data_IF_144870938967
#
_entry.id   IF_144870938967
#
_cell.length_a   1.000
_cell.length_b   1.000
_cell.length_c   1.000
_cell.angle_alpha   90.00
_cell.angle_beta   90.00
_cell.angle_gamma   90.00
#
_symmetry.space_group_name_H-M   'P 1'
#
loop_
_entity.id
_entity.type
_entity.pdbx_description
1 polymer ?
#
# COMPACT_ATOMS: atom_id res chain seq x y z
N UNK A 1 -2.85 -16.97 15.59
CA UNK A 1 -2.41 -15.36 15.88
C UNK A 1 -1.94 -15.10 14.24
N UNK A 2 -2.76 -15.57 13.08
CA UNK A 2 -2.39 -14.88 11.78
C UNK A 2 -2.71 -13.76 11.34
N UNK A 3 -1.82 -12.99 11.56
CA UNK A 3 -1.37 -11.60 10.63
C UNK A 3 -2.13 -11.53 8.97
N UNK A 4 -1.99 -12.76 8.39
CA UNK A 4 -2.61 -13.00 6.82
C UNK A 4 -3.96 -12.44 6.59
N UNK A 5 -5.07 -12.88 7.61
CA UNK A 5 -6.44 -12.56 7.14
C UNK A 5 -6.42 -10.69 7.08
N UNK A 6 -5.77 -10.13 7.98
CA UNK A 6 -6.24 -8.33 8.07
C UNK A 6 -5.56 -7.72 7.06
N UNK A 7 -4.29 -7.97 6.13
CA UNK A 7 -3.93 -7.27 4.75
C UNK A 7 -4.87 -7.86 3.51
N UNK A 8 -5.71 -7.07 3.31
CA UNK A 8 -6.36 -6.99 1.70
C UNK A 8 -5.61 -6.79 0.77
N UNK A 9 -4.84 -5.81 0.80
CA UNK A 9 -3.91 -6.09 -0.19
C UNK A 9 -2.96 -4.28 0.04
N UNK A 10 -1.78 -4.40 -0.52
CA UNK A 10 -0.85 -3.25 -0.48
C UNK A 10 -0.50 -2.69 -1.42
N UNK A 11 -0.24 -1.43 -1.30
CA UNK A 11 0.19 -0.86 -3.24
C UNK A 11 0.66 0.90 -3.10
N UNK A 12 1.19 0.99 -3.73
CA UNK A 12 2.32 1.71 -4.29
C UNK A 12 1.92 2.39 -5.48
N UNK A 13 1.53 4.11 -5.39
CA UNK A 13 0.95 4.99 -6.05
C UNK A 13 2.11 5.89 -6.54
N UNK A 14 2.21 6.69 -7.47
CA UNK A 14 3.17 7.84 -8.13
C UNK A 14 2.41 8.52 -8.00
N UNK A 15 2.61 10.45 -7.76
CA UNK A 15 1.94 11.34 -7.98
C UNK A 15 0.93 11.61 -8.69
N UNK A 16 0.35 10.91 -9.38
CA UNK A 16 -0.61 11.08 -10.50
C UNK A 16 -1.46 9.82 -10.11
N UNK A 17 -1.34 9.35 -8.99
CA UNK A 17 -1.96 7.83 -8.72
C UNK A 17 -2.21 6.76 -9.77
N UNK A 18 -0.74 6.84 -10.36
CA UNK A 18 -0.70 5.63 -11.30
C UNK A 18 -0.15 4.20 -10.92
N UNK A 19 -0.43 3.40 -10.48
CA UNK A 19 0.48 2.11 -9.78
C UNK A 19 1.86 1.86 -10.13
N UNK A 20 2.56 2.17 -9.21
CA UNK A 20 3.96 1.57 -9.37
C UNK A 20 4.16 -0.34 -9.13
N UNK A 21 3.56 0.07 -7.77
CA UNK A 21 3.58 -1.87 -7.41
C UNK A 21 2.26 -1.59 -6.61
N UNK A 22 1.70 -3.27 -6.67
CA UNK A 22 0.14 -3.61 -6.11
C UNK A 22 0.22 -5.34 -6.03
N UNK A 23 0.21 -5.36 -4.89
CA UNK A 23 -0.49 -6.93 -4.66
C UNK A 23 -2.09 -6.86 -3.83
N UNK A 24 -2.76 -7.77 -4.29
CA UNK A 24 -3.67 -8.08 -3.51
C UNK A 24 -4.17 -9.36 -3.24
N UNK A 25 -4.38 -9.65 -1.88
CA UNK A 25 -4.48 -11.25 -1.74
C UNK A 25 -6.27 -11.56 -1.12
N UNK A 26 -6.91 -11.01 -1.46
CA UNK A 26 -8.96 -11.11 -1.70
C UNK A 26 -8.93 -11.34 -2.89
N UNK A 27 -9.38 -12.38 -3.52
CA UNK A 27 -9.94 -12.39 -4.72
C UNK A 27 -11.24 -11.74 -4.43
N UNK A 28 -11.82 -11.96 -3.72
CA UNK A 28 -13.37 -11.60 -3.52
C UNK A 28 -13.83 -10.43 -3.58
N UNK A 29 -12.94 -9.10 -3.32
CA UNK A 29 -12.96 -8.16 -3.09
C UNK A 29 -12.50 -7.07 -4.04
N UNK A 30 -11.09 -7.66 -4.79
CA UNK A 30 -10.24 -7.42 -5.93
C UNK A 30 -10.55 -8.74 -6.82
N UNK A 31 -11.11 -8.93 -7.36
CA UNK A 31 -11.48 -10.28 -8.20
C UNK A 31 -10.43 -9.55 -9.75
N UNK A 32 -10.42 -8.88 -10.02
CA UNK A 32 -9.67 -8.57 -11.61
C UNK A 32 -8.93 -7.12 -11.14
N UNK A 33 -8.02 -7.05 -11.98
CA UNK A 33 -7.23 -5.92 -12.26
C UNK A 33 -7.67 -4.73 -12.77
N UNK A 34 -9.34 -4.56 -13.40
CA UNK A 34 -10.04 -3.21 -13.44
C UNK A 34 -10.40 -2.62 -12.10
N UNK A 35 -11.09 -3.61 -11.17
CA UNK A 35 -11.87 -3.13 -9.76
C UNK A 35 -10.52 -2.77 -9.40
N UNK A 36 -9.36 -3.52 -8.87
CA UNK A 36 -8.67 -2.83 -8.61
C UNK A 36 -7.90 -1.65 -9.01
N UNK A 37 -7.65 -1.50 -9.95
CA UNK A 37 -7.33 -0.30 -10.74
C UNK A 37 -8.36 1.35 -10.38
N UNK A 38 -9.97 0.42 -10.39
CA UNK A 38 -11.07 1.77 -9.95
C UNK A 38 -11.14 2.05 -8.60
N UNK A 39 -10.28 1.11 -7.36
CA UNK A 39 -10.33 1.25 -6.56
C UNK A 39 -9.07 2.53 -6.10
N UNK A 40 -7.79 1.49 -6.74
CA UNK A 40 -6.89 2.86 -6.73
C UNK A 40 -7.02 4.27 -6.74
N UNK A 41 -7.84 4.35 -7.88
CA UNK A 41 -8.20 5.55 -8.20
C UNK A 41 -8.75 6.48 -7.28
N UNK A 42 -9.85 5.97 -6.93
CA UNK A 42 -10.61 6.57 -5.99
C UNK A 42 -9.90 6.66 -4.40
N UNK A 43 -9.36 5.52 -3.88
CA UNK A 43 -8.04 5.94 -2.74
C UNK A 43 -7.24 7.08 -3.01
N UNK A 44 -6.55 7.41 -4.11
CA UNK A 44 -5.33 8.01 -4.50
C UNK A 44 -6.83 9.37 -4.53
N UNK A 45 -7.17 9.97 -5.07
CA UNK A 45 -8.12 10.91 -5.23
C UNK A 45 -8.60 11.49 -3.88
N UNK A 46 -8.91 10.72 -2.54
CA UNK A 46 -9.41 10.98 -1.57
C UNK A 46 -7.99 11.19 -0.88
N UNK A 47 -6.99 10.91 -1.08
CA UNK A 47 -5.82 10.97 -0.03
C UNK A 47 -5.13 11.57 -0.74
N UNK A 48 -4.70 11.92 -1.79
CA UNK A 48 -3.16 12.85 -2.26
C UNK A 48 -3.36 14.74 -2.03
N UNK A 49 -4.37 15.01 -1.49
CA UNK A 49 -4.73 16.51 -1.07
C UNK A 49 -5.44 16.35 0.52
N UNK A 50 -4.81 15.24 1.52
CA UNK A 50 -5.37 14.91 2.28
C UNK A 50 -4.50 14.69 3.56
N UNK A 51 -4.53 15.57 4.82
CA UNK A 51 -3.45 15.65 5.83
C UNK A 51 -4.09 14.58 6.63
N UNK A 52 -4.46 13.19 6.42
CA UNK A 52 -4.93 12.06 7.38
C UNK A 52 -3.58 10.87 6.50
N UNK A 53 -3.68 9.93 7.62
CA UNK A 53 -3.05 8.38 7.69
C UNK A 53 -3.77 7.52 7.77
N UNK A 54 -5.00 7.75 7.42
CA UNK A 54 -6.14 6.43 7.15
C UNK A 54 -7.50 7.26 7.07
N UNK A 55 -8.46 6.18 6.21
CA UNK A 55 -9.28 6.40 5.46
C UNK A 55 -10.63 5.35 5.67
N UNK A 56 -11.66 5.36 5.28
CA UNK A 56 -12.37 3.99 5.05
C UNK A 56 -12.83 4.21 3.98
N UNK A 57 -12.47 3.64 2.95
CA UNK A 57 -13.33 3.07 1.38
C UNK A 57 -14.08 2.38 0.87
N UNK A 58 -15.36 1.79 0.86
CA UNK A 58 -16.08 1.26 0.59
C UNK A 58 -16.05 -0.40 1.54
N UNK A 59 -16.07 0.21 2.57
CA UNK A 59 -16.31 -0.94 3.77
C UNK A 59 -14.61 -1.26 4.13
N UNK A 60 -13.65 -0.69 3.61
CA UNK A 60 -12.42 -1.01 4.17
C UNK A 60 -11.23 -0.15 4.67
N UNK A 61 -10.42 -0.28 5.34
CA UNK A 61 -9.52 0.50 6.37
C UNK A 61 -8.23 0.65 5.47
N UNK A 62 -7.98 1.87 4.99
CA UNK A 62 -6.91 2.17 3.98
C UNK A 62 -6.18 3.30 4.73
N UNK A 63 -4.69 2.57 5.37
CA UNK A 63 -3.64 3.67 6.19
C UNK A 63 -2.69 3.44 4.99
N UNK A 64 -2.31 5.03 5.23
CA UNK A 64 -1.46 5.39 3.76
C UNK A 64 -0.22 6.20 4.60
N UNK A 65 0.72 7.21 3.82
CA UNK A 65 1.95 7.44 3.95
C UNK A 65 2.18 8.50 2.43
N UNK A 66 2.66 9.42 2.38
CA UNK A 66 3.33 10.01 1.01
C UNK A 66 4.77 10.69 2.02
N UNK A 67 5.43 9.85 0.23
CA UNK A 67 6.99 11.07 0.36
C UNK A 67 7.54 11.25 -0.67
N UNK A 68 7.51 12.46 -0.85
CA UNK A 68 7.81 13.10 -2.21
C UNK A 68 6.73 13.46 -3.34
N UNK A 69 6.89 12.11 -3.89
CA UNK A 69 5.96 12.01 -5.31
C UNK A 69 6.10 10.07 -5.44
N UNK A 70 5.98 9.68 -3.98
CA UNK A 70 5.07 8.06 -3.91
C UNK A 70 4.04 8.26 -2.80
N UNK A 71 3.40 7.48 -3.18
CA UNK A 71 2.17 7.04 -1.72
C UNK A 71 1.63 5.69 -1.69
N UNK A 72 2.37 5.77 -0.03
CA UNK A 72 2.25 4.14 0.07
C UNK A 72 0.58 3.68 0.43
N UNK A 73 0.37 2.56 0.87
CA UNK A 73 -0.64 1.91 1.09
C UNK A 73 -0.88 0.85 1.49
N UNK A 74 -1.58 0.72 2.78
CA UNK A 74 -1.61 -0.70 3.48
C UNK A 74 -3.52 -1.08 3.24
N UNK A 75 -4.18 -1.75 2.73
CA UNK A 75 -5.50 -1.95 2.99
C UNK A 75 -5.96 -3.31 3.62
N UNK A 76 -6.95 -3.08 4.45
CA UNK A 76 -7.65 -4.26 5.58
C UNK A 76 -8.87 -3.92 5.87
N UNK A 77 -9.50 -5.15 6.18
CA UNK A 77 -11.25 -5.21 6.35
C UNK A 77 -11.50 -4.14 7.46
N UNK A 78 -12.75 -3.55 7.54
CA UNK A 78 -13.10 -3.04 8.18
C UNK A 78 -13.34 -3.68 9.74
N UNK A 79 -13.64 -4.81 10.04
CA UNK A 79 -13.23 -5.58 11.24
C UNK A 79 -11.74 -5.21 11.29
N UNK A 80 -10.19 -4.98 10.79
CA UNK A 80 -8.93 -5.36 11.42
C UNK A 80 -8.74 -4.07 12.08
N UNK A 81 -7.83 -4.51 13.39
CA UNK A 81 -7.69 -3.38 13.84
C UNK A 81 -6.61 -3.03 13.10
N UNK A 82 -6.75 -1.24 12.99
CA UNK A 82 -5.86 -0.52 12.52
C UNK A 82 -4.17 0.08 12.81
N UNK A 83 -3.93 -0.73 14.09
CA UNK A 83 -2.72 -0.34 15.15
C UNK A 83 -1.94 -1.71 14.29
N UNK A 84 -2.06 -2.94 13.54
CA UNK A 84 -1.58 -3.16 12.92
C UNK A 84 -1.84 -3.43 11.41
N UNK A 85 -2.44 -1.80 10.69
CA UNK A 85 -2.11 -1.73 9.63
C UNK A 85 -1.21 -1.15 9.67
N UNK A 86 -0.88 0.13 10.62
CA UNK A 86 -0.22 1.25 10.80
C UNK A 86 1.44 0.47 10.62
N UNK A 87 1.41 -0.24 11.67
CA UNK A 87 3.05 -1.38 11.58
C UNK A 87 2.81 -2.49 10.85
N UNK A 88 2.13 -2.31 9.47
CA UNK A 88 2.32 -2.92 8.14
C UNK A 88 3.07 -1.87 7.35
N UNK A 89 2.64 -1.10 7.13
CA UNK A 89 2.66 -0.05 6.50
C UNK A 89 4.31 0.73 7.12
N UNK A 90 4.41 1.13 8.43
CA UNK A 90 5.91 1.34 8.69
C UNK A 90 6.75 0.29 8.32
N UNK A 91 6.66 -0.61 8.58
CA UNK A 91 7.60 -1.90 8.16
C UNK A 91 8.07 -1.81 6.43
N UNK A 92 6.80 -1.38 5.62
CA UNK A 92 7.02 -1.67 4.50
C UNK A 92 7.75 -0.07 3.53
N UNK A 93 7.58 0.92 4.53
CA UNK A 93 8.24 2.20 4.06
C UNK A 93 9.79 2.12 5.09
N UNK A 94 9.78 1.41 5.79
CA UNK A 94 11.16 1.39 6.29
C UNK A 94 12.07 0.29 5.89
N UNK A 95 11.48 -0.77 5.37
CA UNK A 95 12.60 -1.65 4.94
C UNK A 95 12.84 -0.79 3.52
N UNK A 96 11.86 -0.05 2.93
CA UNK A 96 12.15 0.07 0.83
C UNK A 96 13.16 1.18 1.43
N UNK A 97 13.36 1.82 2.33
CA UNK A 97 13.90 3.58 3.07
C UNK A 97 15.28 3.28 3.44
N UNK A 98 15.64 2.15 3.84
CA UNK A 98 16.25 1.18 4.45
C UNK A 98 17.29 0.77 2.58
N UNK A 99 16.78 -0.09 1.95
CA UNK A 99 17.02 -0.89 0.35
C UNK A 99 17.33 0.26 -0.12
N UNK A 100 16.29 2.14 -0.24
CA UNK A 100 16.95 2.92 -1.44
C UNK A 100 17.79 3.82 -0.39
N UNK A 101 18.87 3.56 0.58
CA UNK A 101 19.42 4.47 1.67
C UNK A 101 19.15 5.60 1.55
N UNK A 102 17.76 6.08 2.20
CA UNK A 102 16.94 7.13 2.24
C UNK A 102 16.41 8.07 1.61
N UNK A 103 16.74 7.89 0.02
CA UNK A 103 16.12 8.73 -1.41
C UNK A 103 15.22 7.88 -1.80
N UNK A 104 14.14 7.52 -0.68
CA UNK A 104 12.66 7.28 -1.38
C UNK A 104 11.55 8.22 -2.20
N UNK A 105 12.33 8.28 -3.57
CA UNK A 105 11.69 8.60 -4.96
C UNK A 105 11.21 7.87 -5.95
N UNK A 106 10.53 8.24 -6.81
CA UNK A 106 9.81 7.26 -7.83
C UNK A 106 11.47 6.30 -8.76
N UNK A 107 12.04 7.49 -8.85
CA UNK A 107 13.01 6.66 -9.68
C UNK A 107 13.65 5.54 -9.10
N UNK A 108 14.19 5.89 -8.11
CA UNK A 108 14.90 4.97 -6.84
C UNK A 108 14.45 3.46 -6.89
N UNK A 109 12.91 3.70 -6.25
CA UNK A 109 12.09 2.98 -6.34
C UNK A 109 11.79 2.04 -7.39
N UNK A 110 11.88 1.97 -8.97
CA UNK A 110 11.75 1.78 -10.07
C UNK A 110 13.08 0.90 -10.29
N UNK A 111 14.46 1.77 -10.17
CA UNK A 111 15.90 1.22 -10.24
C UNK A 111 15.85 -0.54 -9.40
N UNK A 112 15.49 0.02 -8.38
CA UNK A 112 14.92 -1.36 -7.10
C UNK A 112 14.49 -2.07 -6.94
N UNK A 113 13.13 -2.09 -8.17
CA UNK A 113 11.66 -2.63 -7.78
C UNK A 113 11.70 -4.16 -7.47
N UNK A 114 13.06 -5.18 -8.15
CA UNK A 114 13.04 -6.71 -7.87
C UNK A 114 12.90 -6.38 -6.32
N UNK A 115 13.59 -5.61 -5.52
CA UNK A 115 13.60 -5.63 -4.11
C UNK A 115 12.52 -5.27 -3.02
N UNK A 116 11.40 -4.04 -4.01
CA UNK A 116 10.51 -3.81 -3.53
C UNK A 116 9.25 -5.20 -3.17
N UNK A 117 9.46 -5.70 -4.26
CA UNK A 117 8.47 -6.96 -4.70
C UNK A 117 8.82 -7.82 -3.40
N UNK A 118 10.00 -8.36 -3.20
CA UNK A 118 10.67 -9.14 -2.41
C UNK A 118 10.15 -8.39 -0.42
N UNK A 119 9.67 -7.30 -0.75
CA UNK A 119 9.92 -6.79 0.70
C UNK A 119 8.12 -7.27 0.77
N UNK A 120 7.27 -6.88 -0.08
CA UNK A 120 6.31 -7.04 -0.28
C UNK A 120 6.09 -7.93 0.25
N UNK A 121 6.45 -9.31 -0.44
CA UNK A 121 6.43 -10.68 0.28
C UNK A 121 6.32 -11.37 1.30
N UNK A 122 7.77 -10.76 1.87
CA UNK A 122 8.58 -10.96 3.24
C UNK A 122 7.01 -9.95 4.37
N UNK A 123 6.67 -9.04 3.99
CA UNK A 123 6.20 -8.16 4.72
C UNK A 123 4.49 -9.02 4.79
N UNK A 124 3.82 -9.66 3.91
CA UNK A 124 2.77 -10.13 3.87
C UNK A 124 2.52 -11.49 3.51
N UNK A 125 2.72 -12.53 3.94
CA UNK A 125 2.74 -13.55 2.69
C UNK A 125 1.52 -14.38 2.66
N UNK A 126 0.72 -15.37 1.52
CA UNK A 126 -0.52 -15.80 1.17
C UNK A 126 -0.69 -17.18 1.54
#
# INVERSE_FOLDING_TARGET
>A
MTCLYSIKGIAILDQDGNRILAKYYDDKVFPSTKEQKTFEKNLFQKTCKANAEIILLDGMICVYRSNVDLFFYVIGGADQNELVLISALNCLYDSISLVLRKNVEKKALIDDMDIAMLIIDEICDN
#
